data_IF_003693126506
#
_entry.id   IF_003693126506
#
_cell.length_a   1.000
_cell.length_b   1.000
_cell.length_c   1.000
_cell.angle_alpha   90.00
_cell.angle_beta   90.00
_cell.angle_gamma   90.00
#
_symmetry.space_group_name_H-M   'P 1'
#
loop_
_entity.id
_entity.type
_entity.pdbx_description
1 polymer ?
#
# COMPACT_ATOMS: atom_id res chain seq x y z
N UNK A 1 -5.69 6.32 -20.00
CA UNK A 1 -6.72 7.05 -18.99
C UNK A 1 -7.53 6.67 -18.29
N UNK A 2 -8.26 5.41 -18.69
CA UNK A 2 -8.89 4.78 -17.05
C UNK A 2 -8.07 3.85 -16.78
N UNK A 3 -7.10 3.13 -17.08
CA UNK A 3 -5.94 2.35 -16.01
C UNK A 3 -4.99 3.46 -15.11
N UNK A 4 -4.79 4.53 -15.33
CA UNK A 4 -4.38 5.55 -14.45
C UNK A 4 -4.94 5.97 -13.18
N UNK A 5 -6.34 6.32 -13.64
CA UNK A 5 -7.39 6.49 -12.35
C UNK A 5 -7.46 5.57 -11.39
N UNK A 6 -7.60 4.60 -11.83
CA UNK A 6 -8.55 3.18 -11.45
C UNK A 6 -7.03 3.02 -10.24
N UNK A 7 -5.58 2.72 -11.22
CA UNK A 7 -4.06 2.51 -10.22
C UNK A 7 -4.17 3.50 -9.02
N UNK A 8 -4.82 4.84 -9.68
CA UNK A 8 -4.46 6.04 -8.07
C UNK A 8 -5.65 5.88 -7.14
N UNK A 9 -7.17 5.36 -7.75
CA UNK A 9 -7.68 4.76 -6.57
C UNK A 9 -7.54 3.74 -5.73
N UNK A 10 -6.90 2.76 -6.58
CA UNK A 10 -6.68 1.65 -5.60
C UNK A 10 -5.40 2.16 -4.75
N UNK A 11 -4.64 2.50 -4.73
CA UNK A 11 -3.20 3.22 -3.60
C UNK A 11 -3.70 3.69 -2.67
N UNK A 12 -4.61 4.77 -3.28
CA UNK A 12 -5.51 6.04 -2.50
C UNK A 12 -6.44 5.11 -1.06
N UNK A 13 -7.28 4.12 -1.81
CA UNK A 13 -8.28 2.93 -0.96
C UNK A 13 -7.02 1.81 -0.19
N UNK A 14 -5.35 1.68 -0.83
CA UNK A 14 -4.74 1.02 0.24
C UNK A 14 -4.43 1.65 1.14
N UNK A 15 -3.84 3.10 1.17
CA UNK A 15 -3.95 3.95 2.26
C UNK A 15 -4.43 4.24 3.44
N UNK A 16 -5.98 3.98 2.78
CA UNK A 16 -7.25 4.68 3.91
C UNK A 16 -6.90 3.05 4.66
N UNK A 17 -7.38 2.20 3.68
CA UNK A 17 -7.88 0.80 4.48
C UNK A 17 -6.15 0.56 5.70
N UNK A 18 -5.11 0.61 5.34
CA UNK A 18 -3.94 0.85 6.00
C UNK A 18 -4.07 1.45 7.07
N UNK A 19 -4.70 2.43 7.17
CA UNK A 19 -5.08 3.67 8.34
C UNK A 19 -6.14 2.87 8.98
N UNK A 20 -7.31 2.29 8.84
CA UNK A 20 -8.02 1.84 9.31
C UNK A 20 -7.44 0.16 9.62
N UNK A 21 -6.52 -0.48 9.56
CA UNK A 21 -6.10 -1.64 9.84
C UNK A 21 -5.20 -1.55 11.33
N UNK A 22 -4.72 0.34 11.74
CA UNK A 22 -4.04 0.34 12.57
C UNK A 22 -3.97 -0.45 13.95
N UNK A 23 -3.06 -1.24 13.87
CA UNK A 23 -2.69 -2.12 15.07
C UNK A 23 -1.47 -1.75 15.74
N UNK A 24 -1.63 -0.61 15.55
CA UNK A 24 -0.42 -0.22 16.90
C UNK A 24 0.93 0.48 16.69
N UNK A 25 1.06 0.79 15.62
CA UNK A 25 2.45 1.86 15.04
C UNK A 25 2.85 2.78 14.04
N UNK A 26 3.41 3.53 14.49
CA UNK A 26 3.85 5.12 13.95
C UNK A 26 4.06 4.70 12.55
N UNK A 27 4.51 3.59 11.76
CA UNK A 27 5.36 3.18 10.29
C UNK A 27 3.86 3.46 9.85
N UNK A 28 2.95 3.11 10.14
CA UNK A 28 1.51 2.21 9.19
C UNK A 28 1.43 3.83 8.73
N UNK A 29 1.38 5.09 9.98
CA UNK A 29 0.63 6.09 9.04
C UNK A 29 1.59 6.83 8.10
N UNK A 30 2.82 6.57 7.89
CA UNK A 30 4.17 7.06 7.36
C UNK A 30 3.81 6.39 6.04
N UNK A 31 3.67 4.89 5.78
CA UNK A 31 3.18 4.03 4.38
C UNK A 31 1.50 4.66 4.24
N UNK A 32 1.00 4.93 4.73
CA UNK A 32 -0.77 5.27 4.18
C UNK A 32 -0.50 6.71 3.97
N UNK A 33 0.30 7.74 3.96
CA UNK A 33 0.56 8.93 3.16
C UNK A 33 1.01 8.67 2.07
N UNK A 34 2.20 8.07 1.98
CA UNK A 34 2.93 7.56 0.98
C UNK A 34 2.11 6.39 0.12
N UNK A 35 0.98 6.19 0.33
CA UNK A 35 0.27 5.23 -0.81
C UNK A 35 -0.72 6.25 -1.11
N UNK A 36 -1.62 7.38 -0.10
CA UNK A 36 -2.24 8.45 -0.63
C UNK A 36 -2.27 9.13 -1.80
N UNK A 37 -0.61 9.75 -1.27
CA UNK A 37 0.03 10.80 -1.94
C UNK A 37 0.42 10.43 -3.49
N UNK A 38 1.22 9.32 -3.56
CA UNK A 38 0.96 8.70 -4.80
C UNK A 38 0.08 7.83 -5.84
N UNK A 39 -1.08 7.25 -5.03
CA UNK A 39 -2.33 7.02 -5.94
C UNK A 39 -2.65 8.32 -6.05
N UNK A 40 -3.23 9.79 -5.27
CA UNK A 40 -3.88 11.17 -5.87
C UNK A 40 -2.75 11.48 -6.93
N UNK A 41 -1.54 11.15 -6.82
CA UNK A 41 -0.43 11.58 -8.80
C UNK A 41 -0.52 11.44 -9.29
N UNK A 42 -0.84 9.41 -9.17
CA UNK A 42 -1.25 8.63 -10.13
C UNK A 42 -2.35 8.73 -10.76
N UNK A 43 -3.38 9.40 -9.92
CA UNK A 43 -4.87 9.61 -10.12
C UNK A 43 -4.69 10.84 -11.61
N UNK A 44 -4.19 11.89 -10.99
CA UNK A 44 -3.76 12.92 -11.81
C UNK A 44 -2.75 13.10 -13.41
N UNK A 45 -2.45 12.30 -13.43
CA UNK A 45 -1.56 12.20 -14.46
C UNK A 45 -1.74 10.89 -15.37
N UNK A 46 -1.45 11.50 -16.70
CA UNK A 46 -1.99 10.12 -17.88
C UNK A 46 -1.23 9.27 -18.26
N UNK A 47 0.10 9.74 -17.57
CA UNK A 47 1.23 8.28 -17.78
C UNK A 47 1.74 7.59 -16.91
N UNK A 48 2.57 6.38 -16.97
CA UNK A 48 2.95 5.61 -16.14
C UNK A 48 3.94 6.28 -14.98
N UNK A 49 3.39 6.69 -13.95
CA UNK A 49 4.18 7.22 -12.68
C UNK A 49 5.29 6.04 -12.04
N UNK A 50 6.58 6.63 -12.22
CA UNK A 50 7.26 5.46 -11.24
C UNK A 50 7.07 6.11 -9.46
N UNK A 51 7.07 6.72 -9.28
CA UNK A 51 6.33 6.80 -7.61
C UNK A 51 5.30 6.00 -7.57
N UNK A 52 4.42 5.74 -8.23
CA UNK A 52 3.05 4.89 -7.55
C UNK A 52 3.91 3.50 -7.88
N UNK A 53 4.54 2.96 -8.58
CA UNK A 53 5.35 1.77 -8.82
C UNK A 53 6.10 1.43 -7.48
N UNK A 54 6.80 2.45 -6.93
CA UNK A 54 7.94 2.34 -5.99
C UNK A 54 6.68 2.11 -4.59
N UNK A 55 5.82 3.18 -4.74
CA UNK A 55 5.05 3.17 -3.60
C UNK A 55 4.29 1.37 -3.51
N UNK A 56 4.08 0.99 -4.43
CA UNK A 56 3.20 -0.15 -4.77
C UNK A 56 3.75 -1.22 -4.38
N UNK A 57 5.01 -1.56 -4.28
CA UNK A 57 6.08 -2.06 -4.30
C UNK A 57 6.15 -1.99 -2.47
N UNK A 58 6.25 -0.37 -2.33
CA UNK A 58 6.69 -0.32 -0.67
C UNK A 58 5.85 -0.93 0.16
N UNK A 59 4.35 -0.72 -0.17
CA UNK A 59 2.51 -0.81 -0.08
C UNK A 59 2.92 -2.70 0.46
N UNK A 60 3.40 -3.60 -0.82
CA UNK A 60 3.46 -4.93 -0.86
C UNK A 60 4.42 -5.61 0.33
N UNK A 61 5.64 -5.01 -0.30
CA UNK A 61 6.50 -4.92 1.41
C UNK A 61 6.36 -4.90 2.62
N UNK A 62 5.69 -3.92 2.78
CA UNK A 62 5.53 -3.40 4.24
C UNK A 62 4.37 -4.25 4.98
N UNK A 63 3.49 -4.79 4.02
CA UNK A 63 2.49 -6.35 4.85
C UNK A 63 3.12 -7.10 4.72
N UNK A 64 4.22 -7.69 4.21
CA UNK A 64 4.89 -8.69 4.53
C UNK A 64 5.54 -8.27 6.09
N UNK A 65 6.16 -7.12 6.36
CA UNK A 65 6.69 -6.67 7.51
C UNK A 65 5.80 -6.74 8.85
N UNK A 66 4.37 -5.97 8.49
CA UNK A 66 3.44 -6.12 9.04
C UNK A 66 2.99 -7.50 9.85
N UNK A 67 3.23 -8.48 8.88
CA UNK A 67 2.59 -9.93 9.39
C UNK A 67 3.87 -10.50 9.94
N UNK A 68 5.16 -10.36 9.65
CA UNK A 68 6.16 -10.60 10.91
C UNK A 68 5.90 -10.22 12.06
N UNK A 69 5.67 -8.93 12.10
CA UNK A 69 5.56 -8.32 13.49
C UNK A 69 4.18 -8.53 14.26
N UNK A 70 3.17 -9.16 13.91
CA UNK A 70 2.39 -9.62 14.24
C UNK A 70 2.72 -11.01 15.05
N UNK A 71 3.44 -12.03 14.30
CA UNK A 71 3.93 -13.03 15.04
C UNK A 71 4.72 -12.96 15.77
N UNK A 72 6.27 -12.06 15.53
CA UNK A 72 7.19 -12.21 16.40
C UNK A 72 7.36 -11.12 17.63
N UNK A 73 6.60 -9.83 17.42
CA UNK A 73 7.16 -8.57 17.73
C UNK A 73 5.83 -7.98 18.82
N UNK A 74 4.72 -8.22 18.46
CA UNK A 74 3.50 -7.50 18.96
C UNK A 74 2.84 -7.92 19.81
N UNK A 75 3.03 -9.32 19.91
CA UNK A 75 2.30 -10.30 21.13
C UNK A 75 2.75 -9.91 22.48
N UNK A 76 4.31 -9.62 22.58
CA UNK A 76 4.76 -9.15 23.67
C UNK A 76 4.49 -8.24 24.44
N UNK A 77 4.40 -6.94 23.22
CA UNK A 77 3.71 -5.88 23.92
C UNK A 77 2.59 -5.33 23.83
N UNK A 78 1.45 -6.49 23.08
CA UNK A 78 0.19 -5.79 23.49
C UNK A 78 -0.03 -7.20 24.38
N UNK A 79 0.00 -7.90 24.57
CA UNK A 79 -0.51 -8.81 25.70
C UNK A 79 -1.36 -9.74 24.97
N UNK A 80 -1.37 -9.99 23.64
CA UNK A 80 -2.53 -10.54 22.52
C UNK A 80 -1.81 -11.72 21.69
N UNK A 81 -2.23 -12.80 21.66
CA UNK A 81 -1.24 -13.63 21.02
C UNK A 81 -1.71 -13.62 19.80
N UNK A 82 -0.41 -14.20 18.82
CA UNK A 82 -0.62 -13.37 17.32
C UNK A 82 -1.27 -13.84 17.01
N UNK A 83 -2.08 -14.72 17.03
CA UNK A 83 -2.91 -15.42 16.50
C UNK A 83 -4.62 -14.54 16.59
N UNK A 84 -4.66 -13.71 17.49
CA UNK A 84 -5.77 -12.66 17.89
C UNK A 84 -5.22 -11.42 16.86
N UNK A 85 -4.23 -10.95 17.04
CA UNK A 85 -3.94 -9.66 16.01
C UNK A 85 -3.73 -10.49 14.52
N UNK A 86 -3.27 -11.75 13.92
CA UNK A 86 -3.85 -11.73 12.95
C UNK A 86 -5.07 -11.84 12.28
N UNK A 87 -5.74 -12.93 13.46
CA UNK A 87 -7.58 -12.44 12.78
C UNK A 87 -8.07 -11.40 13.06
N UNK A 88 -7.42 -9.90 13.70
CA UNK A 88 -7.92 -8.91 13.19
C UNK A 88 -7.41 -8.24 12.39
N UNK A 89 -6.07 -8.36 11.96
CA UNK A 89 -5.23 -7.06 11.33
C UNK A 89 -4.89 -7.54 9.65
N UNK A 90 -4.83 -9.53 9.51
CA UNK A 90 -4.96 -9.86 8.29
C UNK A 90 -6.07 -9.64 7.26
N UNK A 91 -7.17 -9.37 7.57
CA UNK A 91 -8.27 -9.38 6.61
C UNK A 91 -8.22 -7.55 5.99
N UNK A 92 -7.57 -6.56 6.54
CA UNK A 92 -7.06 -5.66 6.26
C UNK A 92 -5.73 -5.21 5.23
N UNK A 93 -4.61 -6.17 6.00
CA UNK A 93 -3.57 -6.35 5.32
C UNK A 93 -3.58 -7.01 3.97
N UNK A 94 -4.37 -7.86 3.71
CA UNK A 94 -4.75 -8.51 2.71
C UNK A 94 -5.50 -7.91 1.52
N UNK A 95 -6.19 -7.16 1.94
CA UNK A 95 -6.72 -5.59 1.23
C UNK A 95 -6.06 -4.83 0.83
N UNK A 96 -4.91 -4.38 1.75
CA UNK A 96 -3.77 -3.62 0.96
C UNK A 96 -2.66 -4.20 0.04
N UNK A 97 -2.91 -5.42 0.54
CA UNK A 97 -1.76 -6.51 -0.62
C UNK A 97 -2.41 -6.01 -1.91
N UNK A 98 -3.89 -6.87 -1.97
CA UNK A 98 -4.49 -6.88 -3.50
C UNK A 98 -4.66 -5.69 -4.05
N UNK A 99 -5.12 -4.27 -3.41
CA UNK A 99 -5.25 -2.93 -3.53
C UNK A 99 -3.97 -2.26 -4.48
N UNK A 100 -2.24 -2.58 -3.61
CA UNK A 100 -1.10 -2.21 -3.91
C UNK A 100 -1.08 -3.06 -5.28
N UNK A 101 -0.95 -4.42 -5.63
CA UNK A 101 -0.45 -5.11 -6.10
C UNK A 101 -1.70 -4.95 -7.32
N UNK A 102 -2.82 -4.72 -7.47
CA UNK A 102 -3.69 -4.52 -8.72
C UNK A 102 -3.22 -3.15 -9.10
N UNK A 103 -2.74 -1.91 -8.45
CA UNK A 103 -1.79 -0.78 -8.67
C UNK A 103 -0.65 -0.95 -9.38
N UNK A 104 -0.13 -1.76 -8.62
CA UNK A 104 1.15 -1.67 -9.55
C UNK A 104 0.95 -3.05 -11.04
N UNK A 105 -0.07 -3.67 -10.80
CA UNK A 105 -0.03 -4.00 -12.25
C UNK A 105 -0.76 -3.54 -13.26
N UNK A 106 -1.93 -2.35 -12.60
CA UNK A 106 -2.24 -1.58 -13.50
C UNK A 106 -0.97 -0.44 -14.15
N UNK A 107 -0.17 0.00 -13.22
CA UNK A 107 0.98 0.87 -13.67
C UNK A 107 2.06 0.17 -14.41
N UNK A 108 1.72 -1.45 -14.72
CA UNK A 108 3.18 -1.82 -15.46
C UNK A 108 2.43 -1.86 -16.73
N UNK A 109 0.90 -1.77 -16.67
CA UNK A 109 0.77 -2.11 -18.10
C UNK A 109 0.62 -0.60 -18.80
N UNK A 110 0.76 0.29 -18.31
CA UNK A 110 1.03 1.92 -18.72
C UNK A 110 2.05 1.66 -19.60
N UNK A 111 2.43 2.80 -20.77
CA UNK A 111 2.91 2.89 -21.68
C UNK A 111 4.06 3.91 -20.73
N UNK A 112 5.61 3.67 -20.42
CA UNK A 112 6.43 4.14 -19.94
C UNK A 112 6.62 5.54 -20.43
N UNK A 113 6.91 7.24 -19.21
CA UNK A 113 6.84 8.17 -19.42
C UNK A 113 7.46 8.53 -20.21
N UNK A 114 7.88 9.10 -21.15
CA UNK A 114 9.09 9.81 -22.41
C UNK A 114 9.42 10.81 -21.14
N UNK A 115 10.37 10.99 -20.83
CA UNK A 115 11.11 12.40 -19.77
C UNK A 115 11.92 12.96 -20.96
N UNK A 116 11.73 13.95 -21.18
CA UNK A 116 12.59 15.38 -22.12
C UNK A 116 13.97 14.34 -21.32
N UNK A 117 14.55 14.16 -22.48
CA UNK A 117 16.08 14.00 -22.42
C UNK A 117 17.09 15.88 -22.09
N UNK A 118 16.63 16.17 -20.67
CA UNK A 118 17.61 17.03 -21.08
C UNK A 118 19.11 17.04 -21.49
#
# INVERSE_FOLDING_TARGET
MKSNKLSGLLLMGAGIINMLARIGIVIDVSISILLVISGYVAYECEERHEFAIIASLIGIGYVVIEFVFFYAFLPDLTGYTGQELLKVGAPFLSLVLLLSGLAFYYQLKLSGKKYPRF
#
